data_IF_567172568289
#
_entry.id   IF_567172568289
#
_cell.length_a   1.000
_cell.length_b   1.000
_cell.length_c   1.000
_cell.angle_alpha   90.00
_cell.angle_beta   90.00
_cell.angle_gamma   90.00
#
_symmetry.space_group_name_H-M   'P 1'
#
loop_
_entity.id
_entity.type
_entity.pdbx_description
1 polymer ?
#
# COMPACT_ATOMS: atom_id res chain seq x y z
N UNK A 1 22.79 17.83 -25.30
CA UNK A 1 21.79 17.07 -25.23
C UNK A 1 21.39 17.80 -24.10
N UNK A 2 20.36 18.43 -23.29
CA UNK A 2 19.38 18.20 -22.33
C UNK A 2 18.51 17.33 -22.05
N UNK A 3 18.33 17.00 -20.88
CA UNK A 3 17.70 15.70 -20.45
C UNK A 3 16.67 16.39 -19.54
N UNK A 4 15.35 16.25 -19.43
CA UNK A 4 14.54 16.81 -18.45
C UNK A 4 13.23 15.17 -17.68
N UNK A 5 13.38 15.53 -16.98
CA UNK A 5 12.19 14.20 -16.12
C UNK A 5 11.20 14.88 -15.69
N UNK A 6 9.92 14.28 -16.11
CA UNK A 6 8.64 14.47 -15.51
C UNK A 6 8.29 13.13 -15.26
N UNK A 7 8.03 13.76 -13.73
CA UNK A 7 6.85 13.07 -12.69
C UNK A 7 5.17 13.34 -12.78
N UNK A 8 4.75 12.37 -13.60
CA UNK A 8 3.22 12.06 -13.17
C UNK A 8 2.71 11.93 -11.97
N UNK A 9 1.50 12.51 -11.69
CA UNK A 9 0.98 11.95 -10.53
C UNK A 9 -0.49 12.05 -10.80
N UNK A 10 -1.74 11.50 -9.91
CA UNK A 10 -2.96 11.62 -10.13
C UNK A 10 -3.43 13.14 -10.49
N UNK A 11 -3.23 13.18 -9.23
CA UNK A 11 -3.67 15.08 -8.70
C UNK A 11 -5.07 14.77 -7.92
N UNK A 12 -4.49 16.39 -6.73
CA UNK A 12 -5.54 16.25 -6.12
C UNK A 12 -6.33 17.36 -5.83
N UNK A 13 -7.72 18.03 -5.20
CA UNK A 13 -8.06 18.78 -4.78
C UNK A 13 -7.66 19.79 -3.66
N UNK A 14 -7.16 18.66 -2.91
CA UNK A 14 -6.25 18.97 -1.73
C UNK A 14 -4.72 19.61 -2.13
N UNK A 15 -4.36 20.68 -1.92
CA UNK A 15 -3.13 21.04 -2.39
C UNK A 15 -2.41 20.77 -1.06
N UNK A 16 -2.57 19.93 0.19
CA UNK A 16 -1.52 19.51 1.03
C UNK A 16 -0.88 18.44 0.37
N UNK A 17 -1.85 17.59 -0.12
CA UNK A 17 -1.24 16.46 -1.42
C UNK A 17 -0.31 17.28 -2.27
N UNK A 18 -0.55 18.05 -3.51
CA UNK A 18 0.15 18.61 -4.35
C UNK A 18 1.91 18.65 -3.55
N UNK A 19 1.82 19.54 -2.30
CA UNK A 19 2.88 19.97 -1.42
C UNK A 19 3.44 18.88 -1.26
N UNK A 20 3.08 17.32 -0.70
CA UNK A 20 3.61 16.47 -0.51
C UNK A 20 4.69 15.45 -1.60
N UNK A 21 3.97 15.89 -2.95
CA UNK A 21 4.34 15.34 -3.74
C UNK A 21 5.97 16.25 -4.60
N UNK A 22 5.21 17.19 -4.32
CA UNK A 22 6.88 18.54 -4.73
C UNK A 22 7.89 18.51 -3.58
N UNK A 23 7.34 17.67 -2.23
CA UNK A 23 8.59 17.64 -1.13
C UNK A 23 9.06 16.99 -1.69
N UNK A 24 8.73 15.72 -1.99
CA UNK A 24 9.33 14.20 -2.04
C UNK A 24 10.58 14.52 -3.40
N UNK A 25 9.61 15.30 -4.32
CA UNK A 25 10.68 15.51 -5.82
C UNK A 25 11.69 17.27 -5.03
N UNK A 26 11.70 18.05 -4.53
CA UNK A 26 12.66 18.89 -4.10
C UNK A 26 13.48 18.22 -3.14
N UNK A 27 13.23 17.17 -2.19
CA UNK A 27 14.36 16.22 -1.62
C UNK A 27 15.22 14.95 -2.41
N UNK A 28 14.60 15.20 -3.46
CA UNK A 28 15.73 14.30 -4.23
C UNK A 28 16.85 14.35 -4.69
N UNK A 29 17.72 13.84 -4.83
CA UNK A 29 18.76 14.31 -5.14
C UNK A 29 18.78 13.43 -6.88
N UNK A 30 18.90 14.75 -7.83
CA UNK A 30 18.41 14.22 -9.19
C UNK A 30 20.10 14.62 -9.74
N UNK A 31 20.43 13.68 -10.80
CA UNK A 31 21.48 13.71 -11.43
C UNK A 31 21.95 15.29 -12.24
N UNK A 32 23.29 15.86 -11.94
CA UNK A 32 23.59 16.82 -12.82
C UNK A 32 22.84 17.43 -14.01
N UNK A 33 22.44 18.49 -14.41
CA UNK A 33 22.24 19.11 -15.82
C UNK A 33 20.67 18.46 -16.04
N UNK A 34 20.14 17.82 -15.22
CA UNK A 34 18.55 17.04 -15.08
C UNK A 34 17.65 18.47 -15.13
N UNK A 35 16.73 18.86 -15.91
CA UNK A 35 15.53 19.48 -15.92
C UNK A 35 14.46 18.84 -15.12
N UNK A 36 13.95 19.32 -14.27
CA UNK A 36 12.75 18.28 -13.42
C UNK A 36 11.99 19.31 -13.32
N UNK A 37 10.43 18.36 -13.81
CA UNK A 37 9.24 19.18 -13.92
C UNK A 37 8.36 18.10 -12.85
N UNK A 38 6.92 18.48 -12.26
CA UNK A 38 5.82 17.67 -11.93
C UNK A 38 4.91 17.62 -12.41
N UNK A 39 4.14 16.89 -12.59
CA UNK A 39 2.74 17.11 -13.51
C UNK A 39 1.36 16.41 -13.18
N UNK A 40 0.40 16.71 -13.15
CA UNK A 40 -0.47 15.97 -12.93
C UNK A 40 -1.83 15.65 -13.96
N UNK A 41 -2.15 14.51 -13.92
CA UNK A 41 -3.31 13.96 -14.65
C UNK A 41 -4.53 14.90 -14.26
N UNK A 42 -5.17 15.30 -13.39
CA UNK A 42 -5.90 16.07 -13.07
C UNK A 42 -6.17 16.98 -11.82
N UNK A 43 -7.09 17.80 -11.29
CA UNK A 43 -7.48 18.24 -10.49
C UNK A 43 -6.40 19.84 -9.91
N UNK A 44 -5.34 19.90 -11.18
CA UNK A 44 -4.44 20.60 -10.73
C UNK A 44 -4.03 21.89 -11.77
N UNK A 45 -5.01 22.81 -11.31
CA UNK A 45 -4.93 23.77 -12.92
C UNK A 45 -3.31 24.54 -13.14
N UNK A 46 -2.99 24.64 -14.50
CA UNK A 46 -1.52 24.92 -14.37
C UNK A 46 -0.73 24.12 -14.49
N UNK A 47 -0.85 22.79 -14.10
CA UNK A 47 0.58 22.05 -14.02
C UNK A 47 -0.16 20.67 -14.06
N UNK A 48 -0.54 20.38 -15.59
CA UNK A 48 -1.42 19.32 -16.08
C UNK A 48 -0.25 18.65 -16.80
N UNK A 49 -0.29 17.46 -17.29
CA UNK A 49 0.72 16.58 -17.98
C UNK A 49 1.59 17.15 -19.25
N UNK A 50 0.79 17.99 -20.49
CA UNK A 50 1.10 18.88 -21.07
C UNK A 50 1.65 20.21 -20.83
N UNK A 51 1.56 20.93 -19.54
CA UNK A 51 2.02 22.37 -19.35
C UNK A 51 3.52 21.53 -19.14
N UNK A 52 3.76 20.11 -18.19
CA UNK A 52 5.06 19.96 -17.25
C UNK A 52 5.86 19.76 -18.76
N UNK A 53 5.55 19.07 -19.96
CA UNK A 53 6.07 19.02 -21.60
C UNK A 53 6.58 20.17 -22.36
N UNK A 54 5.51 21.07 -22.12
CA UNK A 54 5.64 22.28 -22.95
C UNK A 54 7.21 23.00 -21.91
N UNK A 55 6.93 23.28 -20.47
CA UNK A 55 8.08 23.79 -19.60
C UNK A 55 9.19 23.18 -19.73
N UNK A 56 9.34 21.73 -20.22
CA UNK A 56 11.03 20.87 -20.04
C UNK A 56 11.03 21.25 -21.89
N UNK A 57 10.42 21.69 -22.60
CA UNK A 57 10.70 21.32 -23.69
C UNK A 57 11.07 22.85 -24.58
N UNK A 58 10.41 24.18 -23.47
CA UNK A 58 10.99 25.66 -23.58
C UNK A 58 12.25 25.79 -23.07
N UNK A 59 12.60 25.19 -22.07
CA UNK A 59 14.25 24.79 -21.13
C UNK A 59 15.21 24.58 -22.29
N UNK A 60 14.88 23.59 -23.16
CA UNK A 60 15.33 23.06 -24.60
C UNK A 60 15.50 21.69 -24.06
N UNK A 61 15.00 21.08 -23.16
CA UNK A 61 15.11 19.20 -23.18
C UNK A 61 14.59 19.11 -24.40
N UNK A 62 15.46 18.05 -25.46
CA UNK A 62 15.75 17.46 -26.16
C UNK A 62 15.11 15.86 -25.72
N UNK A 63 15.21 15.50 -24.82
CA UNK A 63 15.17 13.89 -24.01
C UNK A 63 14.16 14.25 -22.77
N UNK A 64 12.93 13.70 -22.95
CA UNK A 64 12.10 13.75 -21.61
C UNK A 64 11.73 12.16 -21.05
N UNK A 65 12.49 11.47 -20.09
CA UNK A 65 12.21 10.88 -19.07
C UNK A 65 10.78 10.51 -17.97
N UNK A 66 9.92 9.80 -18.36
CA UNK A 66 8.28 10.09 -17.81
C UNK A 66 8.81 8.97 -16.39
N UNK A 67 8.30 9.63 -15.42
CA UNK A 67 7.76 8.37 -14.15
C UNK A 67 6.71 8.69 -13.64
N UNK A 68 5.91 7.87 -13.72
CA UNK A 68 4.52 7.56 -13.50
C UNK A 68 4.51 7.01 -12.18
N UNK A 69 4.22 8.27 -10.80
CA UNK A 69 4.32 7.95 -9.73
C UNK A 69 3.17 7.76 -9.05
N UNK A 70 2.21 6.27 -9.72
CA UNK A 70 1.56 5.89 -9.21
C UNK A 70 2.00 4.20 -8.56
N UNK A 71 0.87 3.68 -8.05
CA UNK A 71 0.73 2.19 -7.07
C UNK A 71 1.34 1.13 -7.86
N UNK A 72 0.44 1.18 -8.62
CA UNK A 72 0.58 -0.45 -9.46
C UNK A 72 0.75 -0.54 -11.38
N UNK A 73 0.87 -1.10 -11.97
CA UNK A 73 0.97 -1.15 -12.99
C UNK A 73 -0.44 -1.84 -13.52
N UNK A 74 -1.27 -2.02 -12.93
CA UNK A 74 -2.81 -2.55 -12.97
C UNK A 74 -3.77 -1.20 -13.28
N UNK A 75 -2.55 0.23 -12.88
CA UNK A 75 -3.82 1.18 -13.29
C UNK A 75 -4.20 1.62 -14.24
N UNK A 76 -5.46 2.21 -14.69
CA UNK A 76 -5.73 2.04 -16.01
C UNK A 76 -4.54 3.58 -16.57
N UNK A 77 -4.77 4.44 -15.80
CA UNK A 77 -4.20 5.74 -16.04
C UNK A 77 -2.89 5.60 -16.26
N UNK A 78 -2.30 4.78 -15.72
CA UNK A 78 0.00 4.09 -16.24
C UNK A 78 -0.39 3.92 -17.68
N UNK A 79 -1.45 3.35 -18.27
CA UNK A 79 -1.70 2.63 -20.17
C UNK A 79 -2.03 4.26 -20.61
N UNK A 80 -3.06 4.50 -20.28
CA UNK A 80 -3.77 5.51 -21.13
C UNK A 80 -2.97 7.31 -20.73
N UNK A 81 -1.46 7.47 -20.06
CA UNK A 81 -0.81 7.92 -19.80
C UNK A 81 0.39 7.35 -20.77
N UNK A 82 0.36 6.74 -21.08
CA UNK A 82 1.49 5.87 -21.56
C UNK A 82 1.13 5.94 -23.25
N UNK A 83 0.14 5.43 -23.45
CA UNK A 83 -0.52 5.91 -24.90
C UNK A 83 -0.62 7.28 -25.39
N UNK A 84 -1.01 8.23 -24.69
CA UNK A 84 -1.18 9.87 -24.86
C UNK A 84 0.29 10.23 -25.15
N UNK A 85 1.49 10.22 -24.28
CA UNK A 85 2.56 10.01 -24.81
C UNK A 85 3.23 9.60 -26.12
N UNK A 86 2.43 8.83 -26.45
CA UNK A 86 2.82 8.15 -27.75
C UNK A 86 3.90 6.87 -27.43
N UNK A 87 4.34 6.24 -25.99
CA UNK A 87 5.33 5.57 -25.87
C UNK A 87 4.49 4.00 -25.92
N UNK A 88 2.91 3.77 -26.33
CA UNK A 88 2.65 2.66 -26.18
C UNK A 88 1.54 3.46 -27.53
N UNK A 89 1.70 1.75 -28.48
CA UNK A 89 0.79 2.23 -29.71
C UNK A 89 -1.02 1.63 -29.51
N UNK A 90 -0.73 1.09 -28.63
CA UNK A 90 -2.49 -0.14 -28.59
C UNK A 90 -2.53 0.69 -27.24
N UNK A 91 -3.97 1.15 -26.87
CA UNK A 91 -4.88 1.43 -25.84
C UNK A 91 -5.56 0.12 -25.34
N UNK A 92 -5.75 -0.28 -24.07
CA UNK A 92 -6.08 -1.00 -23.37
C UNK A 92 -7.77 -1.20 -23.12
N UNK A 93 -7.97 -0.10 -22.48
CA UNK A 93 -9.45 0.43 -22.24
C UNK A 93 -9.62 1.67 -23.24
N UNK A 94 -10.68 1.78 -22.87
CA UNK A 94 -11.44 3.54 -23.20
C UNK A 94 -10.89 4.57 -22.41
N UNK A 95 -10.41 5.56 -23.13
CA UNK A 95 -9.67 6.70 -22.58
C UNK A 95 -10.57 8.04 -23.06
N UNK A 96 -10.02 9.11 -22.24
CA UNK A 96 -10.44 10.26 -22.44
C UNK A 96 -9.62 11.32 -22.95
N UNK A 97 -8.73 10.80 -22.26
CA UNK A 97 -6.79 11.80 -22.42
C UNK A 97 -6.87 11.72 -23.98
N UNK A 98 -6.23 12.74 -24.51
CA UNK A 98 -6.44 13.15 -26.29
C UNK A 98 -4.35 13.07 -26.15
N UNK A 99 -3.84 12.36 -27.42
CA UNK A 99 -2.42 12.36 -27.37
C UNK A 99 -1.73 13.79 -27.03
N UNK A 100 -0.73 13.64 -25.94
CA UNK A 100 0.09 14.72 -25.76
C UNK A 100 0.70 15.52 -27.35
N UNK A 101 1.33 16.68 -27.21
CA UNK A 101 2.42 17.68 -28.38
C UNK A 101 3.67 16.78 -27.28
N UNK A 102 4.47 16.50 -28.25
CA UNK A 102 5.67 16.18 -27.63
C UNK A 102 6.82 15.96 -28.66
N UNK A 103 7.71 16.90 -28.74
CA UNK A 103 8.77 17.46 -29.55
C UNK A 103 10.05 16.29 -29.13
N UNK A 104 9.88 16.31 -27.72
CA UNK A 104 11.22 15.61 -27.26
C UNK A 104 11.27 14.08 -27.47
N UNK A 105 12.55 13.22 -27.80
CA UNK A 105 12.41 11.64 -27.31
C UNK A 105 12.33 11.49 -26.66
N UNK A 106 11.19 10.81 -25.73
CA UNK A 106 10.66 10.49 -24.82
C UNK A 106 10.74 9.08 -24.16
N UNK A 107 11.06 8.51 -22.64
CA UNK A 107 10.91 7.44 -22.56
C UNK A 107 10.13 7.38 -21.21
N UNK A 108 8.89 6.39 -21.21
CA UNK A 108 8.03 6.34 -20.20
C UNK A 108 8.74 5.08 -19.30
N UNK A 109 8.57 5.22 -18.08
CA UNK A 109 8.87 4.67 -17.08
C UNK A 109 7.75 3.98 -16.55
N UNK A 110 8.16 3.07 -15.02
CA UNK A 110 7.38 1.84 -14.52
C UNK A 110 6.61 2.59 -13.31
N UNK A 111 5.91 1.96 -12.91
CA UNK A 111 5.25 2.80 -11.35
C UNK A 111 5.31 1.98 -10.32
N UNK A 112 5.65 2.47 -9.02
CA UNK A 112 5.53 2.00 -7.84
C UNK A 112 6.11 0.54 -7.71
N UNK A 113 4.87 -0.15 -8.00
CA UNK A 113 5.02 -1.81 -7.97
C UNK A 113 5.25 -2.65 -7.02
N UNK A 114 5.87 -3.35 -7.40
CA UNK A 114 6.66 -4.43 -5.68
C UNK A 114 7.77 -3.97 -5.49
N UNK A 115 8.42 -2.30 -5.54
CA UNK A 115 9.33 -2.25 -5.34
C UNK A 115 9.49 -1.95 -3.84
N UNK A 116 10.89 -2.19 -3.20
CA UNK A 116 11.42 -2.15 -1.86
C UNK A 116 11.01 -0.79 -0.88
N UNK A 117 10.98 -0.41 -1.58
CA UNK A 117 10.64 1.68 -1.42
C UNK A 117 8.77 1.40 -0.74
N UNK A 118 8.18 0.31 -1.36
CA UNK A 118 6.85 0.24 -1.01
C UNK A 118 6.75 -0.53 0.20
N UNK A 119 8.00 -1.96 0.33
CA UNK A 119 7.37 -2.00 1.95
C UNK A 119 8.35 -1.67 3.03
N UNK A 120 9.51 -0.86 2.71
CA UNK A 120 9.43 0.20 3.51
C UNK A 120 8.36 1.12 3.98
N UNK A 121 7.96 1.41 3.01
CA UNK A 121 6.17 2.28 3.77
C UNK A 121 5.39 1.41 4.54
N UNK A 122 5.32 0.43 4.14
CA UNK A 122 3.90 -0.65 4.27
C UNK A 122 4.76 -0.92 5.78
N UNK A 123 6.21 -1.29 5.97
CA UNK A 123 6.75 -1.58 7.43
C UNK A 123 6.05 -0.60 8.29
N UNK A 124 6.58 0.76 7.70
CA UNK A 124 6.59 1.84 8.53
C UNK A 124 5.37 1.72 9.02
N UNK A 125 3.87 1.94 8.66
CA UNK A 125 2.77 2.15 8.70
C UNK A 125 1.63 1.02 9.75
N UNK A 126 2.19 -0.33 9.33
CA UNK A 126 2.46 -1.37 10.32
C UNK A 126 3.01 -0.81 11.89
N UNK A 127 4.35 -0.80 12.03
CA UNK A 127 4.84 -0.50 12.75
C UNK A 127 3.29 0.68 13.61
N UNK A 128 3.41 1.83 12.95
CA UNK A 128 2.86 3.17 13.62
C UNK A 128 1.46 2.07 14.16
N UNK A 129 0.58 1.29 13.98
CA UNK A 129 -0.60 0.49 14.13
C UNK A 129 -0.04 -0.47 14.93
N UNK A 130 0.81 -0.69 15.18
CA UNK A 130 1.37 -1.69 16.14
C UNK A 130 1.10 -3.40 15.89
N UNK A 131 0.92 -3.69 14.68
CA UNK A 131 1.13 -4.70 13.93
C UNK A 131 2.10 -5.85 14.41
N UNK A 132 1.54 -6.77 15.24
CA UNK A 132 2.48 -8.28 15.91
C UNK A 132 2.67 -9.28 14.31
N UNK A 133 3.47 -9.05 14.02
CA UNK A 133 4.34 -10.06 13.10
C UNK A 133 4.10 -11.48 13.00
N UNK A 134 3.44 -12.11 14.74
CA UNK A 134 3.23 -13.39 14.60
C UNK A 134 1.78 -13.58 14.67
N UNK A 135 1.06 -12.76 15.31
CA UNK A 135 -0.20 -12.74 15.68
C UNK A 135 -1.36 -11.63 15.09
N UNK A 136 -1.40 -10.64 14.86
CA UNK A 136 -2.21 -9.78 13.61
C UNK A 136 -2.16 -10.27 12.00
N UNK A 137 -2.92 -9.65 11.50
CA UNK A 137 -3.47 -9.64 9.75
C UNK A 137 -3.31 -8.71 9.66
N UNK A 138 -3.03 -8.65 8.30
CA UNK A 138 -3.02 -7.35 7.36
C UNK A 138 -4.37 -7.40 5.84
N UNK A 139 -4.98 -6.45 5.71
CA UNK A 139 -5.80 -6.87 4.55
C UNK A 139 -5.35 -5.26 3.70
N UNK A 140 -4.78 -5.54 2.41
CA UNK A 140 -4.59 -4.37 1.57
C UNK A 140 -5.89 -4.11 0.94
N UNK A 141 -5.93 -2.76 0.72
CA UNK A 141 -6.76 -2.43 0.15
C UNK A 141 -6.58 -1.09 -0.96
N UNK A 142 -6.50 -1.41 -2.30
CA UNK A 142 -6.38 -0.90 -3.27
C UNK A 142 -7.36 -0.36 -4.42
N UNK A 143 -7.47 0.93 -4.90
CA UNK A 143 -8.47 1.25 -5.80
C UNK A 143 -8.98 0.10 -6.99
N UNK A 144 -7.68 -0.50 -7.50
CA UNK A 144 -7.96 -1.51 -8.18
C UNK A 144 -8.54 -0.54 -9.96
N UNK A 145 -9.47 -1.45 -10.37
CA UNK A 145 -9.79 -1.42 -11.93
C UNK A 145 -11.05 -2.31 -12.46
N UNK A 146 -12.33 -2.07 -12.92
CA UNK A 146 -12.84 -3.26 -13.18
C UNK A 146 -12.60 -3.82 -14.70
N UNK A 147 -12.06 -2.82 -15.36
CA UNK A 147 -11.50 -3.06 -16.75
C UNK A 147 -10.33 -4.64 -16.73
N UNK A 148 -10.41 -5.57 -17.64
CA UNK A 148 -9.30 -6.28 -17.97
C UNK A 148 -8.53 -5.56 -19.51
N UNK A 149 -7.33 -6.01 -19.12
CA UNK A 149 -7.02 -6.99 -17.93
C UNK A 149 -6.36 -6.43 -16.98
N UNK A 150 -6.16 -4.98 -16.46
CA UNK A 150 -6.19 -4.04 -15.55
C UNK A 150 -6.51 -5.12 -14.27
N UNK A 151 -7.68 -5.31 -13.83
CA UNK A 151 -8.19 -5.98 -12.80
C UNK A 151 -7.15 -7.28 -12.13
N UNK A 152 -6.88 -8.17 -13.21
CA UNK A 152 -6.04 -9.38 -13.05
C UNK A 152 -4.81 -8.78 -12.87
N UNK A 153 -4.02 -7.75 -13.46
CA UNK A 153 -2.58 -7.30 -12.76
C UNK A 153 -2.81 -6.63 -11.38
N UNK A 154 -3.85 -5.93 -10.78
CA UNK A 154 -3.92 -5.38 -9.73
C UNK A 154 -4.34 -6.75 -8.88
N UNK A 155 -4.85 -7.43 -9.11
CA UNK A 155 -5.16 -8.96 -8.00
C UNK A 155 -3.48 -10.05 -7.84
N UNK A 156 -3.02 -9.83 -8.84
CA UNK A 156 -2.27 -10.40 -9.28
C UNK A 156 -0.83 -10.14 -7.97
N UNK A 157 -0.67 -8.49 -8.27
CA UNK A 157 0.67 -7.75 -7.58
C UNK A 157 0.01 -7.58 -6.14
N UNK A 158 -1.02 -7.12 -5.89
CA UNK A 158 -1.32 -7.31 -4.37
C UNK A 158 -1.38 -8.69 -3.75
N UNK A 159 -1.67 -10.16 -4.19
CA UNK A 159 -1.49 -11.15 -4.03
C UNK A 159 -0.13 -11.22 -3.18
N UNK A 160 0.90 -11.26 -4.21
CA UNK A 160 2.17 -11.01 -4.04
C UNK A 160 2.92 -10.30 -3.24
N UNK A 161 2.27 -9.11 -2.83
CA UNK A 161 2.44 -8.49 -1.73
C UNK A 161 1.78 -8.54 -0.44
N UNK A 162 1.25 -9.17 -0.41
CA UNK A 162 0.39 -9.79 0.66
C UNK A 162 1.34 -11.13 1.15
N UNK A 163 1.63 -12.05 0.14
CA UNK A 163 2.43 -13.12 0.81
C UNK A 163 3.86 -12.74 1.35
N UNK A 164 4.29 -11.30 0.56
CA UNK A 164 5.63 -10.78 0.51
C UNK A 164 5.96 -10.33 2.30
N UNK A 165 4.43 -9.92 2.53
CA UNK A 165 4.66 -8.69 3.62
C UNK A 165 4.32 -10.52 5.12
N UNK A 166 3.84 -11.69 4.64
CA UNK A 166 3.97 -12.59 5.58
C UNK A 166 5.49 -12.93 5.88
N UNK A 167 6.14 -13.44 4.41
CA UNK A 167 7.07 -13.90 3.92
C UNK A 167 8.41 -12.88 4.74
N UNK A 168 8.17 -11.53 5.27
CA UNK A 168 8.85 -10.66 5.94
C UNK A 168 8.47 -10.41 7.27
N UNK A 169 7.63 -11.57 7.14
CA UNK A 169 7.38 -11.08 9.03
C UNK A 169 6.69 -10.25 9.76
N UNK A 170 6.31 -9.73 8.65
CA UNK A 170 5.83 -8.18 9.05
C UNK A 170 3.87 -8.64 10.07
N UNK A 171 3.66 -9.61 9.47
CA UNK A 171 2.47 -9.69 9.85
C UNK A 171 1.77 -11.33 9.42
N UNK A 172 0.96 -12.48 10.39
CA UNK A 172 0.50 -14.02 10.72
C UNK A 172 0.54 -14.29 9.21
N UNK A 173 -1.04 -12.90 9.01
CA UNK A 173 -1.52 -13.35 7.93
C UNK A 173 -1.24 -12.62 6.72
N UNK A 174 -1.63 -12.41 5.69
CA UNK A 174 -2.25 -11.12 4.67
C UNK A 174 -3.24 -11.20 3.47
N UNK A 175 -4.16 -10.56 3.33
CA UNK A 175 -5.21 -10.48 2.47
C UNK A 175 -5.39 -9.30 1.72
N UNK A 176 -6.40 -9.15 0.38
CA UNK A 176 -6.12 -8.04 -0.12
C UNK A 176 -7.39 -8.00 -0.25
N UNK A 177 -8.08 -6.66 -1.50
CA UNK A 177 -9.41 -6.41 -1.54
C UNK A 177 -9.28 -5.09 -2.39
N UNK A 178 -10.10 -5.01 -3.62
CA UNK A 178 -10.24 -3.87 -4.60
C UNK A 178 -11.10 -3.32 -4.51
N UNK A 179 -11.43 -1.78 -4.23
CA UNK A 179 -12.42 -1.28 -3.44
C UNK A 179 -13.55 -0.86 -4.65
N UNK A 180 -13.40 -1.19 -6.14
CA UNK A 180 -13.82 -0.75 -7.33
C UNK A 180 -15.11 -2.37 -7.36
N UNK A 181 -14.56 -3.24 -7.02
CA UNK A 181 -14.49 -4.68 -7.43
C UNK A 181 -15.38 -5.65 -6.29
N UNK A 182 -14.70 -5.32 -4.91
CA UNK A 182 -15.06 -6.81 -3.83
C UNK A 182 -16.12 -5.51 -2.80
N UNK A 183 -16.14 -7.03 -2.09
CA UNK A 183 -16.76 -6.17 -0.71
C UNK A 183 -15.76 -6.31 0.45
N UNK A 184 -15.13 -5.14 0.58
CA UNK A 184 -13.80 -5.14 1.51
C UNK A 184 -14.56 -5.80 2.53
N UNK A 185 -15.49 -5.18 3.51
CA UNK A 185 -15.90 -5.66 4.78
C UNK A 185 -16.01 -7.20 4.70
N UNK A 186 -16.82 -8.20 3.84
CA UNK A 186 -16.98 -9.36 3.73
C UNK A 186 -15.34 -10.02 3.94
N UNK A 187 -14.31 -9.62 3.08
CA UNK A 187 -13.20 -9.99 2.98
C UNK A 187 -12.72 -9.99 4.36
N UNK A 188 -12.89 -8.69 5.19
CA UNK A 188 -12.23 -8.57 6.51
C UNK A 188 -12.19 -9.16 6.94
N UNK A 189 -13.99 -9.06 6.92
CA UNK A 189 -14.40 -10.13 8.23
C UNK A 189 -13.73 -11.35 8.15
N UNK A 190 -14.14 -12.18 6.90
CA UNK A 190 -13.37 -13.40 6.39
C UNK A 190 -11.84 -14.15 7.04
N UNK A 191 -11.02 -12.90 6.57
CA UNK A 191 -10.06 -12.96 6.85
C UNK A 191 -9.42 -12.85 8.86
N UNK A 192 -10.24 -12.37 9.40
CA UNK A 192 -10.50 -11.97 11.09
C UNK A 192 -11.03 -13.59 11.55
N UNK A 193 -11.66 -14.14 11.10
CA UNK A 193 -12.69 -15.19 11.33
C UNK A 193 -11.47 -16.37 10.95
N UNK A 194 -10.77 -16.81 9.76
CA UNK A 194 -9.50 -17.19 9.55
C UNK A 194 -8.43 -17.31 10.47
N UNK A 195 -7.94 -16.44 10.84
CA UNK A 195 -7.14 -15.90 12.01
C UNK A 195 -7.53 -16.58 13.16
N UNK A 196 -9.05 -16.82 13.92
CA UNK A 196 -8.89 -17.05 15.11
C UNK A 196 -9.22 -18.67 14.80
N UNK A 197 -9.74 -19.20 13.36
CA UNK A 197 -9.45 -20.85 13.21
C UNK A 197 -8.02 -21.56 13.73
N UNK A 198 -7.22 -20.54 13.15
CA UNK A 198 -5.58 -21.17 13.43
C UNK A 198 -5.07 -20.75 14.50
N UNK A 199 -5.72 -19.85 15.32
CA UNK A 199 -5.11 -19.81 16.27
C UNK A 199 -5.69 -20.57 17.99
N UNK A 200 -7.18 -20.90 17.52
CA UNK A 200 -7.34 -22.39 18.13
C UNK A 200 -7.03 -23.87 18.25
N UNK A 201 -6.77 -23.74 16.54
CA UNK A 201 -6.27 -25.45 16.64
C UNK A 201 -4.65 -25.24 17.03
N UNK A 202 -3.86 -23.76 17.11
CA UNK A 202 -2.67 -24.25 17.51
C UNK A 202 -2.60 -24.11 19.36
N UNK A 203 -3.62 -23.28 19.81
CA UNK A 203 -3.99 -23.42 21.21
C UNK A 203 -4.72 -25.41 21.76
N UNK A 204 -5.06 -26.28 20.77
CA UNK A 204 -6.05 -27.59 21.10
C UNK A 204 -4.59 -28.57 20.97
N UNK A 205 -3.54 -28.12 19.88
CA UNK A 205 -2.32 -29.46 19.79
C UNK A 205 -1.40 -28.95 20.85
N UNK A 206 -1.51 -28.26 21.77
CA UNK A 206 -0.22 -27.51 22.85
C UNK A 206 -1.03 -27.78 23.96
N UNK A 207 -2.24 -28.08 24.58
CA UNK A 207 -2.48 -29.10 25.69
C UNK A 207 -1.57 -30.31 26.02
N UNK A 208 -1.19 -30.16 26.88
CA UNK A 208 -0.40 -31.21 27.46
C UNK A 208 -1.05 -32.48 27.77
N UNK A 209 -1.32 -33.76 27.92
CA UNK A 209 -2.15 -34.24 28.02
C UNK A 209 -2.09 -34.43 30.17
N UNK A 210 -3.15 -33.90 30.37
CA UNK A 210 -3.83 -34.37 32.44
C UNK A 210 -3.28 -35.61 31.93
N UNK A 211 -2.52 -36.01 32.71
CA UNK A 211 -2.45 -37.72 33.14
C UNK A 211 -3.55 -37.69 34.68
N UNK A 212 -4.69 -37.84 34.37
CA UNK A 212 -5.32 -38.44 35.39
C UNK A 212 -5.26 -39.59 36.41
N UNK A 213 -4.34 -39.02 37.06
CA UNK A 213 -3.26 -40.27 38.45
C UNK A 213 -2.74 -39.60 39.47
N UNK A 214 -4.07 -38.73 40.39
CA UNK A 214 -4.02 -38.49 41.94
C UNK A 214 -4.75 -39.19 42.53
N UNK A 215 -3.75 -40.23 43.27
CA UNK A 215 -3.90 -40.89 44.12
C UNK A 215 -3.50 -40.17 45.71
N UNK A 216 -4.82 -40.24 46.49
CA UNK A 216 -4.80 -38.76 47.66
C UNK A 216 -3.50 -39.93 48.70
N UNK A 217 -2.40 -38.94 49.22
CA UNK A 217 -1.76 -39.22 49.65
C UNK A 217 -1.02 -38.10 51.16
N UNK A 218 -2.27 -37.33 51.72
CA UNK A 218 -2.35 -36.37 52.96
C UNK A 218 -0.81 -36.64 53.79
N UNK A 219 0.22 -35.93 53.51
CA UNK A 219 0.88 -35.67 54.76
C UNK A 219 1.62 -33.85 55.15
N UNK A 220 0.94 -34.02 56.57
CA UNK A 220 1.13 -32.34 56.90
C UNK A 220 2.83 -32.42 57.78
N UNK A 221 3.21 -31.28 57.09
CA UNK A 221 4.17 -30.38 57.04
C UNK A 221 4.29 -29.21 55.83
N UNK A 222 4.77 -28.11 56.97
CA UNK A 222 4.84 -26.88 57.06
C UNK A 222 5.59 -25.96 55.40
N UNK A 223 4.57 -25.46 54.38
CA UNK A 223 5.42 -24.35 53.58
C UNK A 223 4.48 -24.51 51.95
N UNK A 224 3.31 -23.97 51.78
CA UNK A 224 2.96 -23.45 51.06
C UNK A 224 3.32 -22.36 50.05
N UNK A 225 4.48 -22.54 49.65
CA UNK A 225 4.64 -21.58 48.40
C UNK A 225 3.54 -21.67 47.26
N UNK A 226 3.22 -20.88 47.26
CA UNK A 226 1.80 -20.47 45.82
C UNK A 226 2.98 -19.83 44.98
N UNK A 227 4.00 -20.46 44.15
CA UNK A 227 4.31 -20.35 43.00
C UNK A 227 3.00 -20.38 42.13
N UNK A 228 2.11 -19.62 41.98
CA UNK A 228 0.94 -19.70 40.60
C UNK A 228 0.34 -18.06 40.83
N UNK A 229 1.17 -16.90 40.45
CA UNK A 229 0.04 -15.58 39.86
C UNK A 229 0.09 -15.75 38.96
N UNK A 230 -1.59 -16.49 38.30
CA UNK A 230 -2.12 -16.08 37.18
C UNK A 230 -1.45 -16.19 36.42
N UNK A 231 -0.53 -16.87 35.38
CA UNK A 231 -1.08 -17.13 33.98
C UNK A 231 -2.50 -16.48 33.27
N UNK A 232 -3.06 -15.63 33.62
CA UNK A 232 -3.91 -15.07 32.48
C UNK A 232 -3.11 -14.78 31.11
N UNK A 233 -2.64 -15.36 30.67
CA UNK A 233 -2.29 -15.92 29.10
C UNK A 233 -4.01 -15.68 28.66
N UNK A 234 -3.98 -14.14 28.57
CA UNK A 234 -5.29 -14.09 27.52
C UNK A 234 -4.88 -13.97 26.03
N UNK A 235 -5.57 -15.18 25.45
CA UNK A 235 -4.79 -15.03 24.38
C UNK A 235 -5.81 -13.73 23.68
N UNK A 236 -5.04 -12.89 23.69
CA UNK A 236 -5.30 -11.38 22.78
C UNK A 236 -5.76 -11.68 21.63
N UNK A 237 -7.18 -11.90 21.31
CA UNK A 237 -7.55 -11.93 19.80
C UNK A 237 -6.54 -10.67 18.83
N UNK A 238 -6.09 -11.57 17.97
CA UNK A 238 -4.69 -10.60 17.07
C UNK A 238 -5.76 -9.65 16.49
N UNK A 239 -5.67 -8.64 15.77
CA UNK A 239 -6.37 -7.46 14.95
C UNK A 239 -5.98 -7.81 13.43
N UNK A 240 -7.02 -7.68 12.59
CA UNK A 240 -6.36 -7.18 11.13
C UNK A 240 -6.70 -5.72 10.93
N UNK A 241 -5.14 -5.60 10.72
CA UNK A 241 -4.93 -4.01 10.08
C UNK A 241 -5.50 -3.92 8.74
N UNK A 242 -6.06 -3.07 8.42
CA UNK A 242 -6.65 -2.31 6.92
C UNK A 242 -5.61 -1.51 6.67
N UNK A 243 -5.23 -1.53 5.25
CA UNK A 243 -4.06 -0.57 5.00
C UNK A 243 -4.35 -0.07 3.62
N UNK A 244 -4.80 1.04 2.97
CA UNK A 244 -4.86 1.53 2.39
C UNK A 244 -3.71 1.80 1.17
N UNK A 245 -3.47 1.26 0.25
CA UNK A 245 -2.52 0.92 -1.20
C UNK A 245 -2.77 2.87 -1.65
N UNK A 246 -2.72 3.38 -1.18
CA UNK A 246 -2.80 4.93 -1.64
C UNK A 246 -1.87 6.22 -1.46
N UNK A 247 -0.81 6.41 -2.35
CA UNK A 247 0.27 7.26 -2.17
C UNK A 247 -0.30 8.87 -1.33
N UNK A 248 -1.65 9.31 -1.46
CA UNK A 248 -2.20 10.16 -0.56
C UNK A 248 -3.91 9.82 0.05
N UNK A 249 -3.94 10.76 1.17
CA UNK A 249 -4.97 11.18 1.43
C UNK A 249 -5.64 11.46 1.04
N UNK A 250 -7.05 10.88 0.90
CA UNK A 250 -8.23 11.74 -0.21
C UNK A 250 -9.41 11.05 0.23
N UNK A 251 -10.64 11.38 -0.93
CA UNK A 251 -12.32 10.73 -0.44
C UNK A 251 -12.20 9.56 -0.22
N UNK A 252 -11.18 8.52 -0.34
CA UNK A 252 -10.70 7.19 -0.59
C UNK A 252 -10.99 6.74 0.83
N UNK A 253 -9.64 7.49 1.28
CA UNK A 253 -9.10 6.85 2.56
C UNK A 253 -10.06 7.84 3.86
N UNK A 254 -10.87 8.94 3.51
CA UNK A 254 -11.03 9.45 4.57
C UNK A 254 -12.18 9.10 4.45
N UNK A 255 -13.06 8.47 3.83
CA UNK A 255 -14.53 8.60 3.45
C UNK A 255 -15.09 7.13 3.06
N UNK A 256 -14.77 6.88 2.16
CA UNK A 256 -14.97 5.42 1.21
C UNK A 256 -14.75 4.30 2.07
N UNK A 257 -13.53 4.00 2.22
CA UNK A 257 -12.77 2.88 3.23
C UNK A 257 -13.69 2.54 4.81
N UNK A 258 -13.61 4.03 5.38
CA UNK A 258 -14.20 4.21 6.64
C UNK A 258 -15.67 3.56 6.42
N UNK A 259 -16.40 4.30 6.00
CA UNK A 259 -17.74 3.89 5.48
C UNK A 259 -18.21 2.84 5.61
N UNK A 260 -17.48 1.97 4.58
CA UNK A 260 -17.68 0.57 4.00
C UNK A 260 -17.31 -0.48 5.13
N UNK A 261 -16.07 0.02 5.71
CA UNK A 261 -15.81 -0.76 7.11
C UNK A 261 -16.75 -0.32 8.29
N UNK A 262 -17.31 0.85 8.17
CA UNK A 262 -18.37 0.99 9.32
C UNK A 262 -18.24 -0.08 10.57
N UNK A 263 -19.14 -1.32 10.32
CA UNK A 263 -19.69 -1.76 11.47
C UNK A 263 -18.26 -2.78 11.95
N UNK A 264 -17.65 -3.04 11.20
CA UNK A 264 -16.01 -3.75 11.65
C UNK A 264 -15.26 -3.08 12.48
N UNK A 265 -15.73 -1.56 12.09
CA UNK A 265 -14.37 -0.53 12.59
C UNK A 265 -15.37 -0.23 14.23
N UNK A 266 -16.85 -0.80 14.37
CA UNK A 266 -17.22 -0.16 15.85
C UNK A 266 -16.89 -1.27 16.60
N UNK A 267 -16.56 -0.61 17.85
CA UNK A 267 -16.19 -1.38 19.35
C UNK A 267 -16.97 -1.62 20.46
N UNK A 268 -17.99 -2.27 19.96
CA UNK A 268 -19.43 -2.53 21.24
C UNK A 268 -18.36 -3.64 22.49
N UNK A 269 -18.26 -3.02 23.17
CA UNK A 269 -17.43 -3.79 24.74
C UNK A 269 -17.46 -5.35 24.52
N UNK A 270 -18.48 -5.58 24.59
CA UNK A 270 -19.39 -6.81 24.91
C UNK A 270 -19.11 -7.74 23.49
N UNK A 271 -18.79 -7.31 22.07
CA UNK A 271 -18.02 -7.92 21.07
C UNK A 271 -16.55 -8.65 21.07
N UNK A 272 -16.29 -7.10 21.80
CA UNK A 272 -14.47 -6.76 21.98
C UNK A 272 -13.76 -8.46 22.21
N UNK A 273 -14.48 -9.02 22.77
CA UNK A 273 -13.92 -10.68 23.15
C UNK A 273 -14.20 -11.48 22.94
N UNK A 274 -15.10 -11.68 21.62
CA UNK A 274 -15.39 -12.50 21.16
C UNK A 274 -15.05 -12.72 19.12
N UNK A 275 -14.58 -11.14 18.98
CA UNK A 275 -14.08 -11.26 17.63
C UNK A 275 -12.76 -10.56 17.54
N UNK A 276 -11.55 -11.11 16.80
CA UNK A 276 -10.57 -10.13 16.63
C UNK A 276 -10.84 -8.54 16.04
N UNK A 277 -10.06 -7.73 16.52
CA UNK A 277 -10.43 -6.10 16.37
C UNK A 277 -9.86 -5.86 15.11
N UNK A 278 -10.90 -5.08 14.33
CA UNK A 278 -10.31 -4.38 13.02
C UNK A 278 -9.80 -2.95 13.15
N UNK A 279 -8.40 -2.49 12.37
CA UNK A 279 -7.90 -1.37 12.63
C UNK A 279 -8.03 -0.65 11.73
N UNK A 280 -8.25 0.95 11.14
CA UNK A 280 -7.88 1.51 10.40
C UNK A 280 -7.13 2.86 10.49
N UNK A 281 -6.50 2.99 10.60
CA UNK A 281 -5.49 4.69 10.28
C UNK A 281 -5.65 5.48 9.30
N UNK A 282 -6.07 5.00 8.31
CA UNK A 282 -6.26 5.67 7.14
C UNK A 282 -5.18 6.84 6.21
N UNK A 283 -3.98 6.65 7.18
CA UNK A 283 -2.51 7.15 7.00
C UNK A 283 -1.93 6.57 5.46
N UNK A 284 -1.96 7.56 4.77
CA UNK A 284 -1.52 7.28 3.12
C UNK A 284 0.06 7.37 3.48
N UNK A 285 0.83 6.34 2.25
CA UNK A 285 1.86 5.98 1.86
C UNK A 285 2.96 7.19 1.86
N UNK A 286 2.33 8.25 1.64
CA UNK A 286 3.29 9.65 1.77
C UNK A 286 3.08 11.25 3.25
N UNK A 287 3.99 11.48 3.38
CA UNK A 287 5.22 11.29 3.37
C UNK A 287 6.23 10.23 3.49
N UNK A 288 7.24 9.64 2.69
CA UNK A 288 7.92 9.26 2.94
C UNK A 288 9.09 8.95 2.11
N UNK A 289 10.57 9.14 3.17
CA UNK A 289 12.30 9.19 2.35
C UNK A 289 12.28 7.77 1.70
N UNK A 290 11.96 6.42 1.87
CA UNK A 290 12.02 5.80 0.43
C UNK A 290 11.04 6.50 -0.32
N UNK A 291 10.26 6.70 -0.70
CA UNK A 291 9.78 7.30 -1.86
C UNK A 291 10.86 8.01 -2.48
N UNK A 292 11.54 8.89 -1.95
CA UNK A 292 12.34 9.98 -2.57
C UNK A 292 13.24 9.48 -3.39
N UNK A 293 13.92 8.04 -2.15
CA UNK A 293 15.23 7.26 -2.62
C UNK A 293 14.51 6.25 -3.91
N UNK A 294 13.35 5.75 -4.00
CA UNK A 294 12.91 5.32 -5.26
C UNK A 294 12.55 6.21 -6.54
N UNK A 295 12.49 7.51 -6.43
CA UNK A 295 12.20 8.75 -7.34
C UNK A 295 13.83 8.88 -7.92
N UNK A 296 14.53 8.71 -7.22
CA UNK A 296 16.16 9.04 -7.57
C UNK A 296 16.71 7.73 -8.33
N UNK A 297 16.41 6.34 -7.72
CA UNK A 297 16.90 5.19 -8.79
C UNK A 297 15.51 5.16 -10.03
N UNK A 298 14.33 5.37 -9.58
CA UNK A 298 14.31 5.31 -11.01
C UNK A 298 14.56 6.74 -12.02
N UNK A 299 14.90 7.82 -11.60
CA UNK A 299 15.46 8.79 -13.12
C UNK A 299 16.70 8.05 -13.34
N UNK A 300 17.26 7.68 -12.48
CA UNK A 300 18.72 6.97 -13.15
C UNK A 300 18.70 5.69 -13.75
N UNK A 301 17.71 4.74 -13.78
CA UNK A 301 17.29 3.52 -14.36
C UNK A 301 16.86 4.46 -15.45
N UNK A 302 16.00 5.04 -15.44
CA UNK A 302 15.25 5.32 -16.77
C UNK A 302 16.32 6.59 -17.77
N UNK A 303 17.43 7.44 -17.22
CA UNK A 303 18.54 8.42 -18.17
C UNK A 303 19.24 7.38 -18.27
N UNK A 304 19.73 6.21 -17.73
CA UNK A 304 21.03 5.39 -18.45
C UNK A 304 20.56 4.86 -19.60
N UNK A 305 18.97 4.81 -20.48
CA UNK A 305 18.90 4.10 -21.54
C UNK A 305 18.90 5.04 -22.56
N UNK A 306 19.90 5.96 -22.35
CA UNK A 306 20.02 6.91 -23.57
C UNK A 306 21.66 7.27 -23.53
N UNK A 307 22.17 6.48 -22.59
CA UNK A 307 23.81 6.07 -22.60
C UNK A 307 23.98 5.19 -22.96
#
# INVERSE_FOLDING_TARGET
MKTGLLIISHGSRDSSWTALVDEAIAQAEWPADVLVASSFLECVPGRDIQDGIDALEAQGAERIAVIPLFVSEGSTHVDEIGWALGAKQELLAETDLEPFRVQAELIYGSPLGEHEALYAMLAHQLQELQVNGTRDAVTLIAHGSPHQPFQTRWRESLHRMAERLTALGLCAQASHSLLCCDDIAAHTLQLAQEMQATSSSLAYQQEPERNIHNEAEADSNGTIACQNDGGLSSHALGCVAVIPLFLSRGYFTTHVIPSRLKELLRSDEEERTSRARVVYAGTPLLPHPALTSWLEQEAVRLLSRWT
#
